data_IF_123997876349
#
_entry.id   IF_123997876349
#
_cell.length_a   1.000
_cell.length_b   1.000
_cell.length_c   1.000
_cell.angle_alpha   90.00
_cell.angle_beta   90.00
_cell.angle_gamma   90.00
#
_symmetry.space_group_name_H-M   'P 1'
#
loop_
_entity.id
_entity.type
_entity.pdbx_description
1 polymer ?
#
# COMPACT_ATOMS: atom_id res chain seq x y z
N UNK A 1 -9.49 9.74 4.91
CA UNK A 1 -10.13 9.70 3.40
C UNK A 1 -10.29 8.44 2.78
N UNK A 2 -11.87 8.14 2.57
CA UNK A 2 -11.95 6.48 2.46
C UNK A 2 -11.06 6.19 0.80
N UNK A 3 -10.96 4.62 0.64
CA UNK A 3 -10.01 4.02 -0.53
C UNK A 3 -11.02 3.75 -1.54
N UNK A 4 -10.76 3.65 -3.02
CA UNK A 4 -11.11 3.15 -3.51
C UNK A 4 -10.57 2.66 -5.12
N UNK A 5 -11.09 1.40 -5.35
CA UNK A 5 -10.39 0.92 -6.43
C UNK A 5 -9.78 1.98 -7.90
N UNK A 6 -8.53 1.71 -8.08
CA UNK A 6 -7.84 2.50 -9.46
C UNK A 6 -8.28 2.26 -10.55
N UNK A 7 -9.39 1.37 -10.91
CA UNK A 7 -10.22 0.58 -12.05
C UNK A 7 -11.40 0.90 -12.16
N UNK A 8 -12.56 1.15 -10.71
CA UNK A 8 -13.68 1.33 -10.46
C UNK A 8 -13.74 2.79 -9.40
N UNK A 9 -14.90 3.15 -9.48
CA UNK A 9 -15.33 4.59 -7.95
C UNK A 9 -15.96 3.75 -7.31
N UNK A 10 -15.38 2.62 -6.50
CA UNK A 10 -15.94 1.57 -5.51
C UNK A 10 -14.87 2.46 -4.04
N UNK A 11 -15.49 2.28 -3.29
CA UNK A 11 -15.06 2.30 -2.14
C UNK A 11 -15.12 1.34 -1.41
N UNK A 12 -13.81 0.36 -0.93
CA UNK A 12 -13.96 -0.61 -0.23
C UNK A 12 -14.30 -0.86 1.48
N UNK A 13 -14.86 -1.46 1.71
CA UNK A 13 -15.60 -1.98 2.76
C UNK A 13 -14.43 -3.08 3.44
N UNK A 14 -14.12 -3.30 5.08
CA UNK A 14 -12.86 -4.17 5.27
C UNK A 14 -13.70 -5.43 4.87
N UNK A 15 -14.63 -5.86 5.15
CA UNK A 15 -15.25 -7.37 4.79
C UNK A 15 -15.32 -7.67 3.15
N UNK A 16 -14.87 -6.68 2.11
CA UNK A 16 -14.73 -6.53 0.87
C UNK A 16 -13.25 -7.60 0.11
N UNK A 17 -12.26 -6.88 1.41
CA UNK A 17 -11.19 -7.49 1.12
C UNK A 17 -10.65 -8.92 1.64
N UNK A 18 -11.11 -9.80 0.86
CA UNK A 18 -10.50 -11.56 1.32
C UNK A 18 -9.35 -11.66 1.55
N UNK A 19 -9.01 -12.25 2.46
CA UNK A 19 -7.54 -12.89 3.12
C UNK A 19 -7.24 -13.81 1.92
N UNK A 20 -5.20 -13.08 2.08
CA UNK A 20 -4.91 -13.60 0.68
C UNK A 20 -4.89 -12.17 -0.20
N UNK A 21 -5.80 -11.25 -0.65
CA UNK A 21 -5.82 -10.68 -1.69
C UNK A 21 -5.27 -9.39 -1.50
N UNK A 22 -5.02 -9.04 -2.97
CA UNK A 22 -4.61 -7.29 -3.37
C UNK A 22 -4.97 -6.50 -3.87
N UNK A 23 -5.55 -5.65 -3.54
CA UNK A 23 -6.48 -4.54 -3.70
C UNK A 23 -5.57 -3.28 -4.61
N UNK A 24 -5.75 -2.58 -5.75
CA UNK A 24 -5.08 -1.64 -6.45
C UNK A 24 -5.89 -0.55 -5.88
N UNK A 25 -5.52 0.67 -5.38
CA UNK A 25 -6.85 1.71 -5.03
C UNK A 25 -6.00 2.34 -5.10
N UNK A 26 -6.89 4.07 -5.33
CA UNK A 26 -5.89 5.62 -4.78
C UNK A 26 -7.05 6.00 -3.89
N UNK A 27 -7.04 7.08 -3.05
CA UNK A 27 -7.80 7.68 -1.86
C UNK A 27 -8.74 8.27 -2.57
N UNK A 28 -10.14 8.84 -1.98
CA UNK A 28 -10.80 9.65 -2.55
C UNK A 28 -10.35 11.17 -2.77
N UNK A 29 -11.20 11.50 -3.61
CA UNK A 29 -10.50 13.03 -3.48
C UNK A 29 -9.11 13.51 -4.44
N UNK A 30 -8.25 12.44 -4.94
CA UNK A 30 -7.53 12.50 -5.86
C UNK A 30 -7.62 12.03 -7.49
N UNK A 31 -9.11 11.24 -7.19
CA UNK A 31 -9.52 10.55 -8.42
C UNK A 31 -10.14 11.66 -9.16
N UNK A 32 -10.27 12.94 -8.59
CA UNK A 32 -11.00 13.77 -9.10
C UNK A 32 -9.95 15.21 -9.36
N UNK A 33 -8.85 15.05 -9.17
CA UNK A 33 -8.11 15.92 -9.77
C UNK A 33 -7.47 16.25 -11.06
N UNK A 34 -7.18 17.49 -11.31
CA UNK A 34 -7.50 17.65 -12.52
C UNK A 34 -5.76 16.48 -13.45
N UNK A 35 -5.89 16.53 -14.65
CA UNK A 35 -5.07 16.04 -15.63
C UNK A 35 -3.30 16.32 -14.95
N UNK A 36 -3.05 17.36 -14.61
CA UNK A 36 -1.97 18.19 -14.64
C UNK A 36 -1.09 17.09 -12.98
N UNK A 37 -1.72 16.82 -12.28
CA UNK A 37 -1.93 15.47 -11.06
C UNK A 37 -2.22 14.09 -11.35
N UNK A 38 -1.80 13.87 -12.52
CA UNK A 38 -1.16 12.53 -13.46
C UNK A 38 -0.14 11.92 -12.05
N UNK A 39 1.08 12.80 -11.98
CA UNK A 39 2.36 12.29 -11.20
C UNK A 39 1.60 11.53 -9.79
N UNK A 40 1.06 13.13 -8.80
CA UNK A 40 0.57 13.12 -7.69
C UNK A 40 -0.29 11.86 -7.53
N UNK A 41 -1.52 11.52 -8.43
CA UNK A 41 -2.46 10.38 -8.20
C UNK A 41 -1.77 8.90 -8.82
N UNK A 42 -0.07 8.63 -9.39
CA UNK A 42 0.71 7.75 -9.32
C UNK A 42 1.30 7.41 -7.87
N UNK A 43 1.36 8.61 -7.30
CA UNK A 43 2.57 8.14 -6.26
C UNK A 43 1.60 8.37 -4.81
N UNK A 44 0.14 8.20 -5.15
CA UNK A 44 -1.17 8.02 -4.32
C UNK A 44 -1.59 6.67 -4.34
N UNK A 45 -1.19 5.46 -5.88
CA UNK A 45 -1.22 4.40 -5.62
C UNK A 45 -1.13 3.81 -4.42
N UNK A 46 -2.02 2.89 -3.77
CA UNK A 46 -1.77 2.11 -2.53
C UNK A 46 -2.46 0.56 -3.13
N UNK A 47 -1.10 -0.31 -2.44
CA UNK A 47 -1.86 -1.54 -2.25
C UNK A 47 -2.29 -2.15 -1.06
N UNK A 48 -3.58 -2.55 -0.66
CA UNK A 48 -4.07 -2.85 -0.24
C UNK A 48 -4.41 -4.62 0.32
N UNK A 49 -3.42 -5.13 1.42
CA UNK A 49 -3.39 -6.65 1.49
C UNK A 49 -4.34 -7.11 2.68
N UNK A 50 -4.84 -7.78 2.54
CA UNK A 50 -5.57 -8.79 4.01
C UNK A 50 -4.37 -9.59 4.01
N UNK A 51 -4.04 -10.18 5.76
CA UNK A 51 -2.95 -11.21 5.46
C UNK A 51 -4.02 -11.29 7.83
N UNK A 52 -3.76 -12.53 7.38
CA UNK A 52 -4.11 -13.11 9.23
C UNK A 52 -3.44 -12.56 10.09
N UNK A 53 -4.29 -11.49 10.86
CA UNK A 53 -3.31 -10.75 12.13
C UNK A 53 -2.26 -11.68 12.88
N UNK A 54 -2.17 -13.05 12.89
CA UNK A 54 -1.18 -13.73 13.71
C UNK A 54 0.13 -13.57 12.51
N UNK A 55 0.29 -13.64 11.54
CA UNK A 55 1.37 -13.66 10.71
C UNK A 55 1.69 -12.37 10.39
N UNK A 56 1.42 -11.10 11.11
CA UNK A 56 1.83 -9.84 10.77
C UNK A 56 2.96 -9.61 12.32
N UNK A 57 3.94 -8.90 11.66
CA UNK A 57 5.07 -8.11 13.00
C UNK A 57 4.99 -6.64 12.66
N UNK A 58 4.34 -6.49 14.15
CA UNK A 58 4.05 -5.27 13.77
C UNK A 58 4.80 -4.37 15.68
N UNK A 59 5.16 -3.48 15.30
CA UNK A 59 5.78 -2.60 16.83
C UNK A 59 4.04 -2.11 17.40
N UNK A 60 4.27 -1.76 18.16
CA UNK A 60 2.83 -0.85 18.93
C UNK A 60 2.52 0.06 18.11
N UNK A 61 3.44 1.19 17.80
CA UNK A 61 2.96 2.09 16.96
C UNK A 61 2.15 1.56 15.55
N UNK A 62 2.74 0.55 14.71
CA UNK A 62 2.42 -0.26 13.46
C UNK A 62 1.08 -0.55 13.23
N UNK A 63 0.80 -1.39 15.18
CA UNK A 63 -0.58 -1.98 14.98
C UNK A 63 -1.58 -0.59 14.90
N UNK A 64 -1.19 0.40 14.94
CA UNK A 64 -2.20 1.48 15.05
C UNK A 64 -2.32 1.77 13.31
N UNK A 65 -1.71 1.67 12.43
CA UNK A 65 -1.77 1.58 10.87
C UNK A 65 -2.63 0.77 10.32
N UNK A 66 -2.34 -0.74 10.69
CA UNK A 66 -3.76 -1.96 10.57
C UNK A 66 -4.79 -1.51 10.62
N UNK A 67 -5.72 -2.80 10.30
CA UNK A 67 -6.71 -2.73 10.77
C UNK A 67 -7.39 -4.35 9.97
N UNK A 68 -7.40 -5.14 11.03
CA UNK A 68 -7.90 -6.40 10.92
C UNK A 68 -7.28 -7.42 10.13
N UNK A 69 -5.83 -7.38 10.02
CA UNK A 69 -5.22 -7.83 9.23
C UNK A 69 -4.83 -7.01 7.93
N UNK A 70 -5.42 -5.96 7.94
CA UNK A 70 -5.68 -5.24 6.23
C UNK A 70 -4.39 -4.15 6.63
N UNK A 71 -3.48 -4.21 5.31
CA UNK A 71 -2.21 -3.21 5.65
C UNK A 71 -2.23 -2.69 4.00
N UNK A 72 -2.16 -1.09 4.26
CA UNK A 72 -2.00 -0.31 3.12
C UNK A 72 -0.64 0.12 2.71
N UNK A 73 0.26 -0.38 2.01
CA UNK A 73 1.11 0.22 1.43
C UNK A 73 1.51 1.09 -0.45
N UNK A 74 2.63 1.52 -0.71
CA UNK A 74 2.51 2.38 -1.71
C UNK A 74 2.89 1.42 -2.79
N UNK A 75 2.70 1.47 -3.56
CA UNK A 75 2.60 0.98 -4.81
C UNK A 75 3.74 0.76 -5.33
N UNK A 76 4.37 2.31 -5.28
CA UNK A 76 5.93 2.45 -6.32
C UNK A 76 6.88 2.00 -5.77
N UNK A 77 7.89 0.83 -6.07
CA UNK A 77 9.22 0.51 -5.73
C UNK A 77 9.84 1.65 -5.20
N UNK A 78 10.49 1.60 -4.29
CA UNK A 78 11.90 2.84 -3.94
C UNK A 78 12.82 2.56 -4.60
N UNK A 79 12.97 1.65 -5.70
CA UNK A 79 14.38 1.42 -6.00
C UNK A 79 14.11 2.87 -7.58
N UNK A 80 13.40 2.29 -8.38
CA UNK A 80 13.17 3.29 -9.51
C UNK A 80 11.87 4.04 -9.70
N UNK A 81 11.00 3.83 -8.80
CA UNK A 81 9.94 4.08 -9.12
C UNK A 81 8.36 2.99 -9.74
N UNK A 82 9.19 2.19 -10.32
CA UNK A 82 8.25 1.10 -10.57
C UNK A 82 6.97 0.65 -10.39
N UNK A 83 5.92 0.35 -10.70
CA UNK A 83 4.35 0.07 -9.83
C UNK A 83 4.95 -1.80 -9.49
N UNK A 84 4.87 -1.86 -8.45
CA UNK A 84 5.02 -3.22 -7.18
C UNK A 84 3.82 -4.20 -8.11
N UNK A 85 3.48 -4.80 -8.82
CA UNK A 85 2.05 -5.51 -9.56
C UNK A 85 2.22 -7.11 -9.30
N UNK A 86 3.30 -7.51 -8.36
CA UNK A 86 2.91 -9.01 -7.93
C UNK A 86 3.23 -9.49 -6.64
N UNK A 87 2.59 -10.28 -6.36
CA UNK A 87 2.18 -10.88 -4.75
C UNK A 87 1.86 -12.33 -4.79
N UNK A 88 3.12 -12.86 -3.72
CA UNK A 88 3.19 -14.18 -3.78
C UNK A 88 2.46 -14.81 -2.06
N UNK A 89 0.70 -15.23 -2.23
CA UNK A 89 0.41 -15.71 -0.84
C UNK A 89 0.95 -16.28 -0.17
N UNK A 90 2.01 -17.16 -0.40
CA UNK A 90 2.49 -18.46 0.31
C UNK A 90 3.49 -17.47 1.25
N UNK A 91 4.65 -16.84 0.70
CA UNK A 91 5.90 -16.18 1.40
C UNK A 91 5.28 -14.83 1.71
N UNK A 92 4.36 -14.60 1.44
CA UNK A 92 3.85 -12.83 2.03
C UNK A 92 4.24 -11.89 1.18
N UNK A 93 5.10 -12.11 0.03
CA UNK A 93 5.75 -11.13 -0.48
C UNK A 93 5.51 -10.55 -1.76
N UNK A 94 5.50 -9.00 -1.78
CA UNK A 94 5.55 -8.19 -3.13
C UNK A 94 6.91 -8.06 -3.93
N UNK A 95 6.61 -8.12 -5.53
CA UNK A 95 7.78 -8.08 -6.15
C UNK A 95 7.24 -6.98 -7.02
N UNK A 96 8.60 -6.22 -7.13
CA UNK A 96 8.70 -5.03 -8.36
C UNK A 96 8.98 -6.07 -9.40
N UNK A 97 8.59 -6.20 -10.52
CA UNK A 97 8.82 -6.39 -11.89
C UNK A 97 10.24 -5.90 -12.68
N UNK A 98 10.19 -4.54 -12.40
CA UNK A 98 11.33 -4.68 -13.07
C UNK A 98 12.97 -4.90 -12.64
N UNK A 99 13.18 -5.01 -11.48
CA UNK A 99 14.11 -5.34 -11.25
C UNK A 99 14.50 -6.62 -10.15
N UNK A 100 13.39 -7.23 -9.85
CA UNK A 100 12.90 -8.16 -8.84
C UNK A 100 13.03 -7.66 -7.60
N UNK A 101 12.76 -6.11 -7.02
CA UNK A 101 12.92 -6.19 -5.86
C UNK A 101 11.69 -6.95 -5.02
N UNK A 102 11.70 -7.42 -3.60
CA UNK A 102 10.98 -8.14 -2.92
C UNK A 102 11.13 -7.80 -1.50
N UNK A 103 9.71 -7.31 -1.13
CA UNK A 103 9.19 -7.11 0.34
C UNK A 103 8.50 -7.99 0.83
N UNK A 104 9.10 -8.30 2.33
CA UNK A 104 8.12 -8.64 3.37
C UNK A 104 7.16 -8.06 3.87
N UNK A 105 5.75 -8.35 3.56
CA UNK A 105 4.59 -7.49 3.82
C UNK A 105 4.24 -8.00 5.43
N UNK A 106 4.63 -9.13 5.65
CA UNK A 106 4.25 -9.33 7.22
C UNK A 106 5.25 -8.44 8.11
N UNK A 107 6.24 -7.93 7.88
CA UNK A 107 7.24 -7.17 8.24
C UNK A 107 7.64 -5.73 7.61
N UNK A 108 6.44 -4.80 8.02
CA UNK A 108 7.13 -3.69 7.16
C UNK A 108 7.26 -3.46 5.53
N UNK A 109 6.72 -4.64 5.02
CA UNK A 109 7.39 -3.99 3.46
C UNK A 109 9.13 -4.02 3.73
N UNK A 110 9.69 -5.00 4.51
CA UNK A 110 11.15 -4.86 4.40
C UNK A 110 11.61 -5.43 3.14
N UNK A 111 12.87 -4.71 3.12
CA UNK A 111 13.49 -5.58 1.27
C UNK A 111 14.13 -6.79 1.89
N UNK A 112 13.52 -7.70 0.85
CA UNK A 112 14.11 -9.29 1.21
C UNK A 112 15.15 -9.51 0.45
N UNK A 113 14.79 -9.07 -0.98
CA UNK A 113 15.59 -9.35 -1.95
C UNK A 113 15.76 -7.93 -2.88
N UNK A 114 16.67 -8.15 -3.81
CA UNK A 114 16.86 -7.22 -5.05
C UNK A 114 17.14 -5.55 -4.43
N UNK A 115 17.23 -4.21 -5.30
CA UNK A 115 17.78 -3.40 -5.09
C UNK A 115 17.33 -2.64 -4.79
N UNK A 116 16.10 -2.54 -4.19
CA UNK A 116 15.52 -1.50 -3.50
C UNK A 116 16.27 -1.05 -2.15
N UNK A 117 16.36 0.36 -1.90
CA UNK A 117 17.29 0.77 -0.95
C UNK A 117 16.42 0.98 0.44
N UNK A 118 15.17 0.84 0.19
CA UNK A 118 14.08 1.17 1.46
C UNK A 118 12.97 0.38 1.21
N UNK A 119 11.92 -0.02 2.32
CA UNK A 119 11.41 -0.51 2.54
C UNK A 119 9.94 0.00 1.87
N UNK A 120 8.84 -0.18 1.76
CA UNK A 120 7.72 0.24 0.64
C UNK A 120 7.09 1.04 1.76
N UNK A 121 6.92 2.42 1.88
CA UNK A 121 6.09 3.50 2.65
C UNK A 121 4.75 2.49 3.20
N UNK A 122 4.29 3.05 4.19
CA UNK A 122 3.02 2.22 4.90
C UNK A 122 1.95 3.78 5.21
N UNK A 123 0.63 3.21 4.28
CA UNK A 123 -0.14 4.39 4.28
C UNK A 123 -1.31 3.71 5.76
N UNK A 124 -1.23 4.71 6.77
CA UNK A 124 -1.71 3.99 7.90
C UNK A 124 -3.49 4.22 7.73
N UNK A 125 -4.35 3.23 7.87
CA UNK A 125 -5.78 2.90 7.81
C UNK A 125 -6.69 2.61 8.91
N UNK A 126 -7.66 2.76 8.79
CA UNK A 126 -8.70 2.70 9.82
C UNK A 126 -10.38 2.58 9.21
N UNK A 127 -11.06 1.99 9.81
CA UNK A 127 -12.52 2.23 9.38
C UNK A 127 -13.22 2.98 9.66
N UNK A 128 -14.33 4.07 9.33
CA UNK A 128 -15.41 5.24 9.11
C UNK A 128 -16.48 4.63 10.57
N UNK A 129 -17.39 4.93 10.82
CA UNK A 129 -18.77 4.49 11.31
C UNK A 129 -19.55 3.50 10.71
N UNK A 130 -19.42 3.74 9.42
CA UNK A 130 -19.91 3.10 8.62
C UNK A 130 -18.94 1.94 7.86
N UNK A 131 -17.62 1.37 7.83
CA UNK A 131 -17.27 0.86 8.06
C UNK A 131 -16.07 0.17 6.77
N UNK A 132 -16.37 1.23 5.89
CA UNK A 132 -15.22 1.74 5.12
C UNK A 132 -14.08 2.04 5.31
N UNK A 133 -12.93 1.38 4.56
CA UNK A 133 -11.47 1.71 4.92
C UNK A 133 -11.11 3.14 4.73
N UNK A 134 -10.61 3.88 5.14
CA UNK A 134 -9.82 5.23 5.08
C UNK A 134 -8.74 5.38 5.79
N UNK A 135 -8.00 6.45 4.79
CA UNK A 135 -6.44 6.75 5.86
C UNK A 135 -6.69 7.64 6.47
N UNK A 136 -5.78 7.27 7.31
CA UNK A 136 -5.91 7.96 9.03
C UNK A 136 -4.96 9.55 8.28
N UNK A 137 -3.88 9.07 7.94
CA UNK A 137 -2.95 10.07 7.32
C UNK A 137 -2.33 9.70 5.91
N UNK A 138 -1.07 10.64 5.73
CA UNK A 138 -0.45 10.77 4.42
C UNK A 138 0.46 9.13 5.03
N UNK A 139 1.19 9.13 4.18
CA UNK A 139 2.31 7.62 4.12
C UNK A 139 3.22 7.95 4.82
N UNK A 140 3.73 7.37 5.43
CA UNK A 140 4.49 7.17 6.85
C UNK A 140 6.23 7.99 6.71
N UNK A 141 6.52 7.45 4.96
CA UNK A 141 7.86 7.84 4.15
C UNK A 141 7.20 8.26 2.63
N UNK A 142 8.58 8.92 2.57
CA UNK A 142 8.25 9.69 1.16
C UNK A 142 7.79 8.45 0.02
N UNK A 143 6.95 8.56 -0.57
CA UNK A 143 6.98 7.50 -1.70
C UNK A 143 7.45 7.68 -2.99
N UNK A 144 7.98 6.26 -3.16
CA UNK A 144 9.19 6.60 -4.71
C UNK A 144 10.64 6.28 -4.50
N UNK A 145 11.25 6.70 -5.29
CA UNK A 145 13.07 6.53 -5.08
C UNK A 145 13.11 7.85 -4.23
N UNK A 146 14.27 7.44 -3.86
CA UNK A 146 14.82 9.06 -2.82
C UNK A 146 15.65 10.26 -3.62
N UNK A 147 15.67 9.55 -4.81
CA UNK A 147 16.06 10.67 -5.81
C UNK A 147 14.47 11.40 -6.11
N UNK A 148 14.07 11.15 -6.02
CA UNK A 148 12.88 11.88 -6.45
C UNK A 148 12.42 12.99 -5.81
N UNK A 149 13.20 13.18 -4.56
CA UNK A 149 12.76 14.35 -3.22
C UNK A 149 14.03 15.17 -3.72
N UNK A 150 14.82 15.30 -4.30
CA UNK A 150 15.83 16.18 -5.04
C UNK A 150 15.29 17.62 -6.00
#
# INVERSE_FOLDING_TARGET
TPLYSSAASDVYKRQDITLGSVFHVIPEGLAELKKHKLEEKAKAAVLLIRLNPADLIESEERKTWSYDGIVAYSKICTHVGCPVALYEQLTHNLLCPCHQSTFDVTDACKVVFGPAARPLPQLPITVDAEGYLIAQSDFTEPVGPSFWER
#
